data_IF_017670096213
#
_entry.id   IF_017670096213
#
_cell.length_a   1.000
_cell.length_b   1.000
_cell.length_c   1.000
_cell.angle_alpha   90.00
_cell.angle_beta   90.00
_cell.angle_gamma   90.00
#
_symmetry.space_group_name_H-M   'P 1'
#
loop_
_entity.id
_entity.type
_entity.pdbx_description
1 polymer ?
#
# COMPACT_ATOMS: atom_id res chain seq x y z
N UNK A 1 11.55 1.41 5.87
CA UNK A 1 11.62 2.49 6.64
C UNK A 1 11.81 3.74 5.93
N UNK A 2 12.96 3.94 5.81
CA UNK A 2 13.17 5.19 5.32
C UNK A 2 12.65 5.73 4.47
N UNK A 3 12.62 5.12 3.10
CA UNK A 3 11.04 5.00 1.92
C UNK A 3 9.77 5.58 2.23
N UNK A 4 9.39 4.99 3.23
CA UNK A 4 8.07 5.07 3.82
C UNK A 4 8.19 6.48 4.84
N UNK A 5 9.13 6.57 5.46
CA UNK A 5 9.11 8.50 5.80
C UNK A 5 9.05 9.21 4.86
N UNK A 6 10.22 8.75 4.22
CA UNK A 6 10.18 9.84 2.76
C UNK A 6 8.63 10.08 2.33
N UNK A 7 8.40 9.44 1.82
CA UNK A 7 6.65 9.14 1.49
C UNK A 7 5.70 10.00 2.48
N UNK A 8 6.12 9.24 3.95
CA UNK A 8 4.96 10.09 4.50
C UNK A 8 5.55 11.82 4.77
N UNK A 9 6.59 12.13 4.30
CA UNK A 9 6.66 13.75 4.85
C UNK A 9 6.68 14.53 3.35
N UNK A 10 6.92 13.77 2.11
CA UNK A 10 6.62 14.37 1.13
C UNK A 10 5.08 14.44 0.76
N UNK A 11 4.10 13.52 0.82
CA UNK A 11 3.26 13.91 1.08
C UNK A 11 1.81 14.52 2.27
N UNK A 12 2.98 14.37 3.01
CA UNK A 12 2.42 14.89 4.36
C UNK A 12 2.51 16.32 3.98
N UNK A 13 3.66 16.99 3.38
CA UNK A 13 4.20 18.38 3.20
C UNK A 13 2.87 18.59 1.59
N UNK A 14 2.60 18.16 1.22
CA UNK A 14 1.74 18.66 0.30
C UNK A 14 0.05 18.86 0.57
N UNK A 15 -0.70 18.69 2.21
CA UNK A 15 -1.35 18.92 3.30
C UNK A 15 -0.93 20.52 3.47
N UNK A 16 0.14 20.43 3.67
CA UNK A 16 0.63 22.36 4.20
C UNK A 16 0.53 22.78 2.69
N UNK A 17 0.94 22.38 1.80
CA UNK A 17 0.73 23.58 0.75
C UNK A 17 -1.03 23.70 0.11
N UNK A 18 -1.49 22.59 0.07
CA UNK A 18 -3.24 23.09 0.23
C UNK A 18 -3.66 24.07 1.27
N UNK A 19 -3.45 23.51 2.67
CA UNK A 19 -3.32 24.46 3.72
C UNK A 19 -3.42 26.16 3.37
N UNK A 20 -2.25 26.18 2.80
CA UNK A 20 -1.32 27.42 2.34
C UNK A 20 -2.07 28.41 1.51
N UNK A 21 -2.79 27.34 0.56
CA UNK A 21 -3.15 27.97 -0.79
C UNK A 21 -2.32 27.99 -1.57
N UNK A 22 -0.97 27.28 -1.80
CA UNK A 22 0.01 27.26 -2.59
C UNK A 22 -0.44 26.29 -3.80
N UNK A 23 -1.44 24.85 -3.37
CA UNK A 23 -1.62 24.19 -4.48
C UNK A 23 -2.84 25.21 -5.24
N UNK A 24 -2.84 24.90 -6.80
CA UNK A 24 -3.28 25.15 -7.73
C UNK A 24 -4.01 24.33 -8.31
N UNK A 25 -5.25 25.05 -9.00
CA UNK A 25 -5.91 24.16 -10.31
C UNK A 25 -5.41 24.20 -11.27
N UNK A 26 -5.35 23.67 -12.67
CA UNK A 26 -4.66 24.37 -13.66
C UNK A 26 -5.35 25.98 -14.46
N UNK A 27 -6.88 26.18 -13.67
CA UNK A 27 -7.16 27.34 -13.92
C UNK A 27 -7.29 28.14 -13.10
N UNK A 28 -5.91 28.26 -11.99
CA UNK A 28 -5.36 28.94 -11.04
C UNK A 28 -6.35 29.41 -9.94
N UNK A 29 -7.45 28.82 -9.41
CA UNK A 29 -7.69 28.84 -8.62
C UNK A 29 -7.47 27.55 -7.58
N UNK A 30 -6.72 28.41 -6.33
CA UNK A 30 -6.93 27.44 -4.98
C UNK A 30 -7.45 26.08 -4.37
N UNK A 31 -6.58 25.04 -4.57
CA UNK A 31 -7.34 23.88 -3.54
C UNK A 31 -7.19 24.51 -2.40
N UNK A 32 -8.64 24.09 -1.79
CA UNK A 32 -9.31 25.04 -0.83
C UNK A 32 -9.92 24.00 0.21
N UNK A 33 -9.98 22.68 -0.20
CA UNK A 33 -10.40 20.92 0.71
C UNK A 33 -9.00 20.32 0.98
N UNK A 34 -8.25 21.15 2.07
CA UNK A 34 -7.33 20.63 3.21
C UNK A 34 -8.08 19.14 3.44
N UNK A 35 -9.08 18.79 4.04
CA UNK A 35 -9.15 17.59 4.64
C UNK A 35 -9.75 16.25 3.67
N UNK A 36 -10.67 16.57 2.39
CA UNK A 36 -10.41 16.03 1.58
C UNK A 36 -8.99 15.79 0.70
N UNK A 37 -8.38 16.23 0.25
CA UNK A 37 -7.11 16.45 0.47
C UNK A 37 -6.41 15.19 0.85
N UNK A 38 -6.23 15.19 2.61
CA UNK A 38 -5.28 14.04 3.45
C UNK A 38 -6.24 12.79 3.39
N UNK A 39 -7.61 12.99 3.06
CA UNK A 39 -8.05 11.45 3.15
C UNK A 39 -7.69 10.58 1.47
N UNK A 40 -7.00 11.69 0.63
CA UNK A 40 -6.93 10.90 -0.78
C UNK A 40 -5.07 11.01 -0.21
N UNK A 41 -4.06 11.63 0.18
CA UNK A 41 -3.58 11.71 0.92
C UNK A 41 -3.24 9.73 0.83
N UNK A 42 -3.92 9.72 2.22
CA UNK A 42 -3.92 8.61 2.65
C UNK A 42 -3.50 7.02 1.80
N UNK A 43 -4.73 6.95 0.56
CA UNK A 43 -4.62 5.91 -0.55
C UNK A 43 -3.52 5.95 -1.54
N UNK A 44 -2.85 7.22 -1.63
CA UNK A 44 -1.56 7.94 -2.70
C UNK A 44 -0.69 6.99 -2.08
N UNK A 45 0.00 7.26 -0.53
CA UNK A 45 0.86 6.68 0.24
C UNK A 45 0.90 5.18 0.10
N UNK A 46 -0.61 4.17 0.62
CA UNK A 46 -0.45 2.70 0.56
C UNK A 46 0.05 2.73 -1.34
N UNK A 47 -0.36 3.46 -1.85
CA UNK A 47 -0.06 3.02 -3.23
C UNK A 47 1.14 3.29 -3.91
N UNK A 48 1.73 4.28 -3.28
CA UNK A 48 3.18 4.24 -3.59
C UNK A 48 4.24 3.55 -2.60
N UNK A 49 4.20 3.09 -1.59
CA UNK A 49 4.99 2.52 -1.02
C UNK A 49 5.07 0.72 -1.95
N UNK A 50 4.42 0.10 -2.42
CA UNK A 50 4.85 -0.83 -2.89
C UNK A 50 5.90 -0.55 -4.10
N UNK A 51 5.47 0.35 -4.84
CA UNK A 51 6.74 0.79 -6.09
C UNK A 51 7.95 1.16 -5.43
N UNK A 52 7.86 1.91 -4.30
CA UNK A 52 9.17 2.14 -3.69
C UNK A 52 10.02 1.14 -2.93
N UNK A 53 9.46 0.06 -2.46
CA UNK A 53 10.29 -1.56 -2.19
C UNK A 53 10.79 -2.39 -3.55
N UNK A 54 10.49 -1.97 -4.54
CA UNK A 54 11.06 -2.57 -5.77
C UNK A 54 12.64 -1.97 -5.57
N UNK A 55 13.75 -2.57 -6.17
CA UNK A 55 14.92 -2.58 -6.58
C UNK A 55 15.17 -3.24 -7.88
N UNK A 56 14.80 -2.51 -8.86
CA UNK A 56 14.97 -3.25 -10.17
C UNK A 56 16.42 -3.80 -10.69
N UNK A 57 17.41 -3.17 -9.97
CA UNK A 57 19.08 -3.81 -10.35
C UNK A 57 19.88 -5.23 -10.04
N UNK A 58 18.29 -5.42 -9.02
CA UNK A 58 18.55 -6.73 -8.58
C UNK A 58 17.79 -8.00 -8.77
N UNK A 59 18.62 -9.15 -9.09
CA UNK A 59 17.67 -10.40 -9.91
C UNK A 59 16.56 -10.79 -9.11
N UNK A 60 16.37 -10.39 -7.93
CA UNK A 60 15.19 -10.72 -7.10
C UNK A 60 13.87 -9.44 -6.86
N UNK A 61 14.43 -8.14 -8.13
CA UNK A 61 13.72 -7.26 -8.16
C UNK A 61 13.57 -6.45 -7.15
N UNK A 62 13.99 -6.62 -5.51
CA UNK A 62 14.19 -5.96 -3.88
C UNK A 62 12.91 -7.22 -2.91
N UNK A 63 12.90 -8.21 -3.73
CA UNK A 63 11.69 -9.29 -2.89
C UNK A 63 12.90 -10.44 -2.47
N UNK A 64 12.76 -10.42 -1.55
CA UNK A 64 13.77 -12.00 -0.98
C UNK A 64 12.97 -12.99 -1.38
N UNK A 65 14.39 -13.51 -1.78
CA UNK A 65 13.44 -15.29 -2.23
C UNK A 65 13.12 -16.79 -1.05
N UNK A 66 13.77 -16.02 0.32
CA UNK A 66 13.24 -16.74 1.22
C UNK A 66 12.74 -16.17 2.87
N UNK A 67 11.51 -16.41 3.13
CA UNK A 67 11.02 -15.66 4.05
C UNK A 67 10.27 -14.27 4.00
N UNK A 68 10.07 -13.87 2.29
CA UNK A 68 9.47 -13.41 1.97
C UNK A 68 8.14 -13.12 2.61
N UNK A 69 6.95 -13.83 2.87
CA UNK A 69 5.70 -13.81 3.57
C UNK A 69 5.81 -13.19 4.67
N UNK A 70 6.84 -13.52 5.83
CA UNK A 70 7.15 -13.24 7.34
C UNK A 70 7.44 -11.30 7.23
N UNK A 71 8.34 -11.26 5.95
CA UNK A 71 9.07 -10.01 6.06
C UNK A 71 8.09 -9.07 5.50
N UNK A 72 6.84 -9.27 4.12
CA UNK A 72 6.21 -8.64 4.00
C UNK A 72 5.41 -8.08 5.24
N UNK A 73 4.59 -9.33 5.75
CA UNK A 73 3.59 -8.89 6.83
C UNK A 73 4.11 -7.82 7.51
N UNK A 74 5.31 -7.76 8.33
CA UNK A 74 6.11 -7.26 9.20
C UNK A 74 6.08 -5.58 8.58
N UNK A 75 6.85 -5.52 7.19
CA UNK A 75 6.76 -4.36 6.08
C UNK A 75 5.75 -4.17 6.52
N UNK A 76 4.40 -4.31 6.14
CA UNK A 76 3.20 -3.90 6.04
C UNK A 76 2.72 -3.34 7.51
N UNK A 77 3.00 -3.88 8.33
CA UNK A 77 2.20 -3.73 9.82
C UNK A 77 3.26 -2.52 9.89
N UNK A 78 4.59 -2.22 9.59
CA UNK A 78 5.60 -1.24 10.20
C UNK A 78 5.13 0.03 9.48
N UNK A 79 4.98 -0.31 7.76
CA UNK A 79 4.44 1.35 7.15
C UNK A 79 3.26 1.94 7.46
N UNK A 80 2.26 0.97 8.11
CA UNK A 80 0.65 1.17 8.68
C UNK A 80 1.09 2.09 9.75
N UNK A 81 1.70 1.62 11.25
CA UNK A 81 2.35 2.22 12.05
C UNK A 81 2.91 4.01 11.86
N UNK A 82 3.99 3.55 10.69
CA UNK A 82 4.50 5.18 10.69
C UNK A 82 3.31 5.66 9.56
N UNK A 83 2.12 5.73 8.73
CA UNK A 83 1.50 6.41 7.93
C UNK A 83 0.37 6.79 9.92
N UNK A 84 0.09 6.04 10.61
CA UNK A 84 -0.75 6.20 11.78
C UNK A 84 0.38 7.38 12.37
N UNK A 85 1.01 7.09 12.68
CA UNK A 85 2.31 8.18 13.92
C UNK A 85 1.78 9.30 12.62
N UNK A 86 2.09 9.54 11.60
CA UNK A 86 2.12 10.87 10.50
C UNK A 86 0.60 11.24 10.56
N UNK A 87 -0.45 10.09 10.29
CA UNK A 87 -1.77 10.55 10.93
C UNK A 87 -2.29 11.52 12.00
N UNK A 88 -1.59 10.97 13.02
CA UNK A 88 -1.88 11.66 14.72
C UNK A 88 -1.05 13.25 14.65
N UNK A 89 -0.11 13.43 13.79
CA UNK A 89 -0.08 14.93 13.32
C UNK A 89 -0.80 15.33 12.57
N UNK A 90 -1.55 15.04 11.72
CA UNK A 90 -2.11 15.77 10.48
C UNK A 90 -2.91 16.94 11.37
N UNK A 91 -4.10 16.50 12.30
CA UNK A 91 -4.67 17.80 13.19
C UNK A 91 -4.20 19.09 13.32
N UNK A 92 -2.82 18.66 13.83
CA UNK A 92 -2.02 19.91 14.18
C UNK A 92 -1.56 20.64 12.56
N UNK A 93 -1.65 19.76 12.18
CA UNK A 93 -0.94 20.44 10.35
C UNK A 93 -2.06 20.96 9.60
N UNK A 94 -3.24 20.54 9.63
CA UNK A 94 -4.75 20.86 8.72
C UNK A 94 -5.62 21.63 9.50
N UNK A 95 -5.59 21.55 11.30
CA UNK A 95 -6.30 22.88 12.01
C UNK A 95 -7.62 22.53 11.90
N UNK A 96 -8.44 24.10 11.78
CA UNK A 96 -9.34 24.25 11.50
C UNK A 96 -10.26 23.49 9.95
N UNK A 97 -9.77 23.34 9.14
CA UNK A 97 -9.84 23.12 7.92
C UNK A 97 -10.43 21.46 8.17
N UNK A 98 -10.07 21.10 9.39
CA UNK A 98 -10.70 19.47 9.28
C UNK A 98 -12.02 19.86 9.51
N UNK A 99 -12.94 18.79 9.41
CA UNK A 99 -14.24 18.91 9.61
C UNK A 99 -14.16 17.64 10.73
N UNK A 100 -15.54 18.23 11.78
CA UNK A 100 -15.24 17.79 13.78
C UNK A 100 -16.32 16.79 13.19
N UNK A 101 -16.45 15.79 14.18
CA UNK A 101 -17.23 14.85 14.35
C UNK A 101 -16.83 13.59 13.10
N UNK A 102 -15.53 13.60 12.28
CA UNK A 102 -14.89 12.63 11.43
C UNK A 102 -14.18 12.14 11.92
N UNK A 103 -13.97 10.61 11.90
CA UNK A 103 -12.83 9.75 11.89
C UNK A 103 -11.07 10.01 11.57
N UNK A 104 -10.85 10.81 10.25
CA UNK A 104 -10.04 11.63 10.66
C UNK A 104 -9.39 13.05 10.99
N UNK A 105 -10.61 13.76 11.84
CA UNK A 105 -10.14 14.89 12.95
C UNK A 105 -9.97 14.27 14.05
N UNK A 106 -10.89 12.76 14.90
CA UNK A 106 -10.99 12.19 16.21
C UNK A 106 -9.86 11.49 16.22
N UNK A 107 -8.82 11.30 15.21
CA UNK A 107 -7.64 10.06 15.42
C UNK A 107 -6.84 10.16 16.76
N UNK A 108 -6.65 11.38 16.94
CA UNK A 108 -5.77 11.87 18.18
C UNK A 108 -6.59 11.37 19.68
N UNK A 109 -8.21 11.92 19.68
CA UNK A 109 -8.74 12.20 21.11
C UNK A 109 -9.45 10.45 20.66
N UNK A 110 -10.06 9.97 20.27
CA UNK A 110 -10.57 9.08 20.14
C UNK A 110 -10.00 7.38 19.32
N UNK A 111 -9.94 6.83 20.71
CA UNK A 111 -9.86 5.31 20.27
C UNK A 111 -10.73 4.87 18.94
N UNK A 112 -12.05 5.05 18.97
CA UNK A 112 -12.60 4.74 17.76
C UNK A 112 -12.62 4.77 16.53
N UNK A 113 -11.92 5.80 16.49
CA UNK A 113 -11.49 6.77 15.45
C UNK A 113 -10.13 6.58 15.18
N UNK A 114 -9.46 6.05 15.83
CA UNK A 114 -7.89 5.67 15.71
C UNK A 114 -8.10 3.93 15.25
N UNK A 115 -8.64 3.33 15.80
CA UNK A 115 -8.98 2.07 15.13
C UNK A 115 -9.80 1.42 13.47
N UNK A 116 -10.41 2.60 13.32
CA UNK A 116 -11.22 2.97 11.93
C UNK A 116 -10.03 2.98 11.05
N UNK A 117 -9.32 4.00 11.53
CA UNK A 117 -8.06 4.18 10.83
C UNK A 117 -6.93 3.60 10.57
N UNK A 118 -6.68 2.87 11.50
CA UNK A 118 -5.56 1.73 11.49
C UNK A 118 -6.69 0.95 10.55
N UNK A 119 -7.50 -0.11 11.09
CA UNK A 119 -8.15 -1.01 9.96
C UNK A 119 -8.11 -0.73 8.44
N UNK A 120 -8.26 0.56 8.43
CA UNK A 120 -8.38 0.81 6.79
C UNK A 120 -7.03 1.34 6.07
N UNK A 121 -6.00 2.12 6.77
CA UNK A 121 -4.54 2.19 6.57
C UNK A 121 -3.88 0.66 6.51
N UNK A 122 -3.90 -0.31 7.32
CA UNK A 122 -3.62 -1.70 7.02
C UNK A 122 -4.63 -2.52 6.20
N UNK A 123 -6.07 -2.23 5.70
CA UNK A 123 -6.18 -2.46 4.74
C UNK A 123 -5.23 -2.38 3.70
N UNK A 124 -5.75 -0.95 2.92
CA UNK A 124 -5.01 -0.29 1.91
C UNK A 124 -3.52 -0.91 1.77
N UNK A 125 -2.71 -0.48 2.84
CA UNK A 125 -1.60 -1.12 2.57
C UNK A 125 -1.69 -2.30 1.85
N UNK A 126 -2.04 -3.64 2.89
CA UNK A 126 -1.92 -5.02 2.26
C UNK A 126 -2.43 -5.38 1.22
N UNK A 127 -3.58 -4.60 0.69
CA UNK A 127 -4.15 -4.84 -0.56
C UNK A 127 -3.09 -4.70 -1.61
N UNK A 128 -3.04 -3.37 -2.31
CA UNK A 128 -1.80 -2.83 -2.75
C UNK A 128 -1.02 -3.91 -2.85
N UNK A 129 -0.03 -4.28 -2.01
CA UNK A 129 0.58 -4.74 -1.53
C UNK A 129 0.42 -6.46 -2.30
N UNK A 130 -0.72 -6.68 -2.09
CA UNK A 130 -1.09 -8.35 -2.33
C UNK A 130 -1.49 -8.26 -3.41
N UNK A 131 -1.97 -7.55 -4.47
CA UNK A 131 -1.62 -6.98 -5.73
C UNK A 131 -1.26 -6.91 -6.49
N UNK A 132 0.03 -6.08 -6.10
CA UNK A 132 1.27 -6.01 -7.34
C UNK A 132 2.29 -6.57 -7.02
N UNK A 133 2.52 -7.09 -5.94
CA UNK A 133 3.38 -8.41 -5.79
C UNK A 133 3.31 -9.06 -7.09
N UNK A 134 2.21 -9.80 -7.34
CA UNK A 134 2.76 -10.89 -8.05
C UNK A 134 2.58 -10.05 -9.41
N UNK A 135 2.00 -8.69 -9.72
CA UNK A 135 1.77 -8.38 -11.32
C UNK A 135 3.35 -8.15 -11.33
N UNK A 136 4.06 -7.81 -10.49
CA UNK A 136 5.62 -7.63 -10.93
C UNK A 136 6.73 -8.57 -11.07
N UNK A 137 6.44 -9.50 -9.89
CA UNK A 137 7.28 -10.53 -9.96
C UNK A 137 6.70 -11.91 -10.95
N UNK A 138 5.34 -12.30 -11.27
CA UNK A 138 5.53 -12.95 -12.08
C UNK A 138 4.93 -13.31 -13.27
N UNK A 139 5.67 -12.33 -13.93
CA UNK A 139 5.49 -11.91 -15.51
C UNK A 139 4.42 -11.02 -15.89
N UNK A 140 4.45 -11.19 -17.60
CA UNK A 140 3.34 -10.02 -18.31
C UNK A 140 1.77 -10.83 -18.21
N UNK A 141 1.66 -12.05 -18.06
CA UNK A 141 0.05 -12.98 -17.59
C UNK A 141 -0.09 -12.51 -16.23
N UNK A 142 0.42 -12.84 -15.19
CA UNK A 142 0.14 -12.27 -14.11
C UNK A 142 -0.26 -10.46 -14.01
N UNK A 143 0.89 -9.92 -14.83
CA UNK A 143 0.41 -8.37 -14.82
C UNK A 143 -1.00 -8.05 -14.84
N UNK A 144 -1.49 -8.85 -16.60
CA UNK A 144 -2.50 -8.38 -17.14
C UNK A 144 -3.66 -8.77 -16.55
N UNK A 145 -3.27 -10.14 -14.98
CA UNK A 145 -4.71 -10.57 -14.77
C UNK A 145 -4.37 -9.31 -13.38
N UNK A 146 -3.69 -8.73 -12.67
CA UNK A 146 -3.82 -7.96 -11.69
C UNK A 146 -3.92 -6.68 -11.65
N UNK A 147 -4.10 -6.87 -13.14
CA UNK A 147 -4.17 -4.89 -13.92
C UNK A 147 -5.59 -4.54 -13.72
N UNK A 148 -6.71 -5.44 -13.67
CA UNK A 148 -7.81 -4.99 -13.42
C UNK A 148 -8.28 -4.90 -12.02
N UNK A 149 -8.08 -5.33 -10.70
CA UNK A 149 -8.01 -5.50 -9.42
C UNK A 149 -7.19 -4.12 -9.19
N UNK A 150 -6.22 -4.10 -9.58
CA UNK A 150 -5.23 -3.21 -9.58
C UNK A 150 -6.23 -1.29 -9.70
N UNK A 151 -6.39 -1.29 -10.55
CA UNK A 151 -7.03 -0.28 -11.15
C UNK A 151 -8.70 0.01 -10.36
N UNK A 152 -9.20 -1.31 -10.03
CA UNK A 152 -10.28 -1.26 -9.04
C UNK A 152 -9.89 -0.73 -8.02
N UNK A 153 -9.15 -1.03 -7.50
CA UNK A 153 -8.16 -0.33 -5.57
C UNK A 153 -8.27 0.66 -5.81
N UNK A 154 -7.50 1.17 -7.22
CA UNK A 154 -7.30 3.05 -6.99
C UNK A 154 -8.60 3.44 -7.20
N UNK A 155 -9.89 3.12 -7.66
CA UNK A 155 -11.26 3.79 -7.84
C UNK A 155 -11.42 3.27 -6.02
N UNK A 156 -12.07 2.30 -5.70
CA UNK A 156 -12.36 1.91 -4.58
C UNK A 156 -11.54 2.16 -3.34
N UNK A 157 -10.05 2.10 -3.40
CA UNK A 157 -9.45 2.77 -2.53
C UNK A 157 -9.71 4.10 -2.07
N UNK A 158 -9.17 4.83 -2.89
CA UNK A 158 -9.70 6.49 -3.28
C UNK A 158 -10.85 7.00 -2.61
N UNK A 159 -12.08 6.14 -2.61
CA UNK A 159 -13.32 6.04 -2.24
C UNK A 159 -13.58 5.64 -1.25
N UNK A 160 -12.98 4.64 -0.88
CA UNK A 160 -13.17 4.49 1.00
C UNK A 160 -12.34 5.57 1.68
N UNK A 161 -11.63 5.51 1.14
CA UNK A 161 -10.49 6.52 2.49
C UNK A 161 -10.96 7.86 2.29
N UNK A 162 -12.40 8.24 1.45
CA UNK A 162 -12.86 9.40 1.70
C UNK A 162 -14.09 9.09 2.33
N UNK A 163 -15.00 8.30 2.19
CA UNK A 163 -16.21 7.86 2.94
C UNK A 163 -15.68 7.44 4.43
N UNK A 164 -14.61 6.88 4.56
CA UNK A 164 -14.37 6.29 5.80
C UNK A 164 -13.82 7.29 6.78
N UNK A 165 -13.21 7.71 6.31
CA UNK A 165 -12.68 8.97 6.88
C UNK A 165 -13.74 9.89 7.37
N UNK A 166 -14.44 10.29 6.51
CA UNK A 166 -15.44 11.54 6.62
C UNK A 166 -16.74 11.02 7.47
N UNK A 167 -16.40 10.02 7.73
CA UNK A 167 -17.86 9.06 8.57
C UNK A 167 -17.41 9.30 10.12
N UNK A 168 -18.04 9.19 11.06
CA UNK A 168 -18.21 9.56 12.20
C UNK A 168 -17.91 8.26 13.05
N UNK A 169 -17.23 8.35 13.96
CA UNK A 169 -16.17 6.86 14.63
C UNK A 169 -17.55 6.26 15.61
N UNK A 170 -17.61 5.06 14.81
CA UNK A 170 -18.90 4.12 15.37
C UNK A 170 -18.20 2.55 15.26
N UNK A 171 -18.56 2.22 16.75
CA UNK A 171 -17.92 0.56 17.17
C UNK A 171 -18.07 -0.34 16.16
N UNK A 172 -19.27 -0.69 15.44
CA UNK A 172 -19.81 -1.16 13.74
C UNK A 172 -18.36 -0.83 13.22
N UNK A 173 -17.92 0.26 12.93
CA UNK A 173 -17.18 1.11 11.59
C UNK A 173 -15.77 0.42 12.52
N UNK A 174 -15.51 0.40 13.55
CA UNK A 174 -14.24 -0.30 14.08
C UNK A 174 -13.94 -1.57 13.82
N UNK A 175 -14.51 -2.32 14.04
CA UNK A 175 -14.87 -3.69 14.06
C UNK A 175 -14.79 -4.17 12.56
N UNK A 176 -15.32 -3.60 11.28
CA UNK A 176 -15.29 -3.58 10.28
C UNK A 176 -14.10 -2.97 9.42
N UNK A 177 -13.64 -2.24 9.92
CA UNK A 177 -12.36 -2.17 9.36
C UNK A 177 -10.80 -2.58 9.49
N UNK A 178 -10.85 -3.18 11.24
CA UNK A 178 -10.02 -3.61 11.52
C UNK A 178 -9.92 -5.54 11.20
N UNK A 179 -11.88 -6.08 10.81
CA UNK A 179 -11.96 -7.17 10.19
C UNK A 179 -10.68 -7.11 8.73
N UNK A 180 -11.50 -5.68 7.93
CA UNK A 180 -11.08 -5.86 6.42
C UNK A 180 -9.41 -5.38 6.51
N UNK A 181 -8.92 -5.33 7.42
CA UNK A 181 -7.50 -5.00 7.86
C UNK A 181 -6.82 -6.21 8.19
N UNK A 182 -7.30 -7.42 8.73
CA UNK A 182 -6.95 -8.60 8.64
C UNK A 182 -7.01 -9.26 7.51
N UNK A 183 -7.98 -9.35 6.97
CA UNK A 183 -8.09 -10.31 5.61
C UNK A 183 -7.23 -9.47 5.02
N UNK A 184 -6.89 -8.32 4.51
CA UNK A 184 -6.04 -8.22 3.66
C UNK A 184 -4.58 -8.17 4.01
N UNK A 185 -4.55 -8.26 4.82
CA UNK A 185 -3.19 -9.45 5.39
C UNK A 185 -3.34 -11.00 5.42
N UNK A 186 -3.88 -11.36 5.10
CA UNK A 186 -4.24 -12.80 4.87
C UNK A 186 -4.85 -13.21 3.23
N UNK A 187 -4.82 -11.77 2.42
CA UNK A 187 -4.64 -12.01 1.06
C UNK A 187 -3.16 -11.58 0.90
N UNK A 188 -2.48 -10.73 1.77
CA UNK A 188 -1.22 -10.73 1.25
C UNK A 188 -0.34 -11.95 1.39
N UNK A 189 -0.62 -12.40 2.28
CA UNK A 189 0.60 -13.56 2.47
C UNK A 189 -0.14 -14.94 2.04
N UNK A 190 -1.54 -14.60 1.36
CA UNK A 190 -1.63 -15.69 0.03
C UNK A 190 -0.88 -15.42 -1.19
N UNK A 191 -0.93 -14.43 -1.86
CA UNK A 191 -0.28 -13.87 -2.87
C UNK A 191 1.28 -13.95 -2.27
N UNK A 192 1.38 -13.87 -1.22
CA UNK A 192 3.01 -13.94 -1.25
C UNK A 192 3.44 -15.45 -1.24
N UNK A 193 2.70 -16.26 -1.51
CA UNK A 193 2.67 -17.61 -1.03
C UNK A 193 2.74 -18.07 -2.75
N UNK A 194 1.91 -17.84 -3.61
CA UNK A 194 1.45 -17.60 -4.93
C UNK A 194 2.56 -17.22 -5.59
N UNK A 195 3.48 -16.17 -5.57
CA UNK A 195 4.93 -15.59 -5.96
C UNK A 195 5.88 -16.38 -5.81
N UNK A 196 6.15 -17.01 -4.33
CA UNK A 196 7.23 -18.42 -3.54
C UNK A 196 6.87 -19.33 -4.94
N UNK A 197 5.71 -19.63 -4.97
CA UNK A 197 5.21 -21.09 -5.98
C UNK A 197 6.19 -21.20 -7.07
N UNK A 198 5.19 -20.05 -7.68
CA UNK A 198 5.62 -19.79 -8.91
C UNK A 198 7.21 -19.57 -9.31
N UNK A 199 7.88 -18.73 -8.60
CA UNK A 199 9.11 -18.60 -8.56
C UNK A 199 9.79 -19.87 -8.47
N UNK A 200 9.71 -20.97 -7.84
CA UNK A 200 10.33 -22.26 -7.05
C UNK A 200 9.77 -23.14 -8.43
N UNK A 201 8.57 -22.92 -9.54
CA UNK A 201 8.07 -23.85 -10.74
C UNK A 201 9.09 -22.94 -11.85
N UNK A 202 9.61 -22.09 -12.01
CA UNK A 202 10.82 -21.22 -12.67
C UNK A 202 12.27 -21.79 -12.56
N UNK A 203 12.64 -21.99 -11.31
CA UNK A 203 14.21 -22.22 -11.00
C UNK A 203 14.25 -23.78 -10.98
N UNK A 204 12.94 -25.07 -11.09
CA UNK A 204 13.12 -26.15 -11.48
C UNK A 204 13.16 -26.60 -13.08
N UNK A 205 12.41 -25.42 -13.59
CA UNK A 205 12.47 -25.46 -15.26
C UNK A 205 13.73 -24.78 -15.98
N UNK A 206 14.69 -24.05 -15.09
CA UNK A 206 15.33 -23.40 -15.42
C UNK A 206 16.91 -24.74 -15.44
N UNK A 207 16.54 -25.55 -14.30
CA UNK A 207 17.98 -26.70 -14.00
C UNK A 207 17.54 -27.52 -14.72
N UNK A 208 16.08 -27.74 -15.43
CA UNK A 208 15.71 -29.40 -16.24
C UNK A 208 16.21 -28.72 -18.06
N UNK A 209 16.16 -27.53 -18.53
CA UNK A 209 16.86 -27.40 -19.28
C UNK A 209 17.87 -27.29 -19.20
N UNK A 210 18.93 -26.53 -18.40
CA UNK A 210 20.65 -26.94 -18.36
C UNK A 210 20.54 -27.69 -18.28
N UNK A 211 19.93 -29.18 -17.52
CA UNK A 211 20.51 -30.49 -17.54
C UNK A 211 20.32 -31.33 -18.90
N UNK A 212 19.24 -30.83 -19.96
CA UNK A 212 19.43 -31.49 -21.16
C UNK A 212 20.08 -30.52 -21.61
N UNK A 213 20.65 -29.36 -21.92
CA UNK A 213 21.39 -28.75 -23.15
C UNK A 213 22.95 -29.06 -23.01
N UNK A 214 23.21 -29.78 -21.08
CA UNK A 214 24.69 -30.38 -21.23
C UNK A 214 24.86 -31.75 -21.88
N UNK A 215 23.87 -32.42 -22.02
CA UNK A 215 23.77 -33.47 -22.47
C UNK A 215 23.80 -33.53 -23.96
N UNK A 216 24.11 -32.67 -24.88
CA UNK A 216 24.01 -32.72 -26.47
C UNK A 216 26.03 -31.97 -27.05
N UNK A 217 26.56 -31.87 -25.46
CA UNK A 217 27.87 -31.33 -25.55
C UNK A 217 28.90 -32.30 -25.28
N UNK A 218 28.85 -33.46 -24.88
CA UNK A 218 29.58 -34.75 -24.90
C UNK A 218 30.43 -34.56 -26.86
N UNK A 219 31.37 -34.79 -27.24
CA UNK A 219 32.24 -34.95 -28.36
C UNK A 219 32.80 -36.38 -27.88
N UNK A 220 32.03 -37.27 -28.57
CA UNK A 220 32.75 -38.85 -28.70
C UNK A 220 33.89 -39.12 -28.99
N UNK A 221 34.75 -39.22 -28.00
CA UNK A 221 36.21 -39.11 -28.33
C UNK A 221 35.94 -41.04 -28.27
#
# INVERSE_FOLDING_TARGET
>A
MGLAVFAQVFFGSTILLVRWRVLHYNNLEPVEDAHSWAQVVVMVIALMWVFLQMKRPRPDLGFRRSGLVPFLLIAVVLVTLVQLVAMLVWPLLIGPDLKSFTVLAEVWSDPVAFLIAAGVVLFLNAMFTAIVLPMITCGWKAALVCLLPYLGMIVLGGYLAVVVLDSPPLMTGAALWMGAGLLGLVLLAASSLVVVWFRRDDIGAERTRAASGGMSGRPSL
#
